data_IF_968608027276
#
_entry.id   IF_968608027276
#
_cell.length_a   1.000
_cell.length_b   1.000
_cell.length_c   1.000
_cell.angle_alpha   90.00
_cell.angle_beta   90.00
_cell.angle_gamma   90.00
#
_symmetry.space_group_name_H-M   'P 1'
#
loop_
_entity.id
_entity.type
_entity.pdbx_description
1 polymer ?
#
# COMPACT_ATOMS: atom_id res chain seq x y z
N UNK A 1 -11.70 30.38 7.34
CA UNK A 1 -10.68 29.94 7.81
C UNK A 1 -10.84 28.63 8.11
N UNK A 2 -12.04 27.98 7.84
CA UNK A 2 -12.50 26.53 8.11
C UNK A 2 -11.89 25.55 7.11
N UNK A 3 -11.36 25.48 6.20
CA UNK A 3 -11.16 24.35 4.82
C UNK A 3 -9.90 24.06 5.01
N UNK A 4 -8.57 25.44 5.63
CA UNK A 4 -7.38 25.02 6.18
C UNK A 4 -7.44 24.15 7.33
N UNK A 5 -8.37 23.71 7.91
CA UNK A 5 -7.60 23.02 9.49
C UNK A 5 -8.66 21.60 9.04
N UNK A 6 -9.24 21.56 8.12
CA UNK A 6 -9.74 20.37 8.04
C UNK A 6 -9.13 19.60 7.06
N UNK A 7 -8.15 20.35 6.37
CA UNK A 7 -7.36 19.88 4.95
C UNK A 7 -6.14 19.41 5.92
N UNK A 8 -6.05 20.10 7.27
CA UNK A 8 -4.65 19.52 7.91
C UNK A 8 -4.74 18.72 8.36
N UNK A 9 -5.95 18.62 8.96
CA UNK A 9 -6.29 17.25 9.85
C UNK A 9 -6.81 16.08 9.15
N UNK A 10 -7.12 16.51 7.62
CA UNK A 10 -7.32 15.07 6.68
C UNK A 10 -6.29 14.63 6.65
N UNK A 11 -4.99 15.81 6.20
CA UNK A 11 -3.50 15.03 5.65
C UNK A 11 -2.87 14.41 7.20
N UNK A 12 -2.94 14.57 8.38
CA UNK A 12 -2.36 14.01 10.09
C UNK A 12 -3.41 13.01 10.04
N UNK A 13 -4.54 12.88 9.82
CA UNK A 13 -5.19 11.68 9.86
C UNK A 13 -4.83 10.33 9.08
N UNK A 14 -4.84 10.89 7.57
CA UNK A 14 -4.13 9.86 6.36
C UNK A 14 -2.73 9.57 6.77
N UNK A 15 -1.78 10.44 7.37
CA UNK A 15 -0.18 10.03 7.48
C UNK A 15 -0.25 9.16 8.64
N UNK A 16 -1.54 9.36 9.75
CA UNK A 16 -1.46 8.36 10.85
C UNK A 16 -1.98 7.46 10.66
N UNK A 17 -2.61 6.76 9.57
CA UNK A 17 -3.46 5.73 9.20
C UNK A 17 -2.29 5.14 8.22
N UNK A 18 -1.69 5.70 7.28
CA UNK A 18 -0.60 5.00 6.78
C UNK A 18 0.56 4.58 7.64
N UNK A 19 1.30 5.40 8.73
CA UNK A 19 2.04 4.81 10.19
C UNK A 19 1.19 3.48 10.75
N UNK A 20 0.21 4.04 10.71
CA UNK A 20 0.01 2.58 11.10
C UNK A 20 -0.19 1.13 10.88
N UNK A 21 -0.69 1.19 9.66
CA UNK A 21 -0.61 -0.18 8.21
C UNK A 21 0.61 -0.32 8.09
N UNK A 22 1.52 0.84 8.24
CA UNK A 22 3.18 -0.01 8.17
C UNK A 22 3.89 -0.64 9.07
N UNK A 23 3.45 0.22 10.39
CA UNK A 23 4.10 -1.03 11.55
C UNK A 23 2.97 -1.79 11.74
N UNK A 24 1.79 -2.16 11.84
CA UNK A 24 1.14 -3.82 11.08
C UNK A 24 1.46 -4.19 10.40
N UNK A 25 1.73 -4.02 9.24
CA UNK A 25 2.52 -5.01 7.57
C UNK A 25 3.61 -5.40 8.11
N UNK A 26 4.50 -4.38 8.53
CA UNK A 26 5.86 -4.54 9.22
C UNK A 26 5.63 -6.02 10.38
N UNK A 27 5.39 -5.71 11.38
CA UNK A 27 5.21 -6.75 12.60
C UNK A 27 4.60 -8.25 12.17
N UNK A 28 3.55 -8.27 11.15
CA UNK A 28 2.96 -9.17 10.30
C UNK A 28 4.24 -9.86 9.56
N UNK A 29 5.17 -8.98 8.28
CA UNK A 29 6.17 -9.68 7.52
C UNK A 29 7.21 -10.54 8.75
N UNK A 30 7.69 -9.61 9.87
CA UNK A 30 8.60 -10.69 11.01
C UNK A 30 7.98 -11.76 11.21
N UNK A 31 7.02 -11.72 11.49
CA UNK A 31 6.31 -13.05 12.63
C UNK A 31 6.46 -13.88 11.19
N UNK A 32 5.88 -14.21 9.83
CA UNK A 32 5.72 -14.58 8.99
C UNK A 32 6.97 -15.14 8.82
N UNK A 33 8.33 -14.10 8.55
CA UNK A 33 9.31 -14.82 8.52
C UNK A 33 10.09 -15.51 9.99
N UNK A 34 9.62 -15.69 10.79
CA UNK A 34 10.26 -16.22 11.70
C UNK A 34 9.68 -17.57 12.03
N UNK A 35 7.86 -17.39 11.37
CA UNK A 35 7.42 -18.64 11.45
C UNK A 35 8.56 -19.57 10.39
N UNK A 36 8.70 -18.54 9.06
CA UNK A 36 8.90 -19.85 7.92
C UNK A 36 10.52 -20.25 8.15
N UNK A 37 11.08 -19.54 9.09
CA UNK A 37 13.49 -19.64 8.79
C UNK A 37 13.41 -20.32 10.21
N UNK A 38 12.58 -19.66 11.39
CA UNK A 38 13.36 -20.10 12.32
C UNK A 38 12.06 -21.46 12.70
N UNK A 39 12.62 -22.77 13.42
CA UNK A 39 12.54 -23.92 13.54
C UNK A 39 12.00 -23.53 15.17
N UNK A 40 10.75 -23.50 15.01
CA UNK A 40 10.53 -23.66 16.90
C UNK A 40 11.27 -24.92 17.66
N UNK A 41 12.68 -24.50 18.23
CA UNK A 41 13.31 -25.78 19.02
C UNK A 41 12.57 -25.64 20.64
N UNK A 42 12.32 -26.60 20.53
CA UNK A 42 11.22 -26.53 21.89
C UNK A 42 12.56 -27.13 23.15
N UNK A 43 13.88 -27.20 22.64
CA UNK A 43 14.94 -28.02 23.47
C UNK A 43 16.10 -27.17 23.52
N UNK A 44 16.60 -26.09 23.20
CA UNK A 44 17.56 -25.46 23.46
C UNK A 44 16.79 -23.94 23.92
N UNK A 45 17.68 -23.27 24.94
CA UNK A 45 17.68 -21.44 25.23
C UNK A 45 18.75 -21.32 24.25
N UNK A 46 18.17 -20.77 23.16
CA UNK A 46 18.60 -20.06 22.12
C UNK A 46 19.50 -19.04 22.30
N UNK A 47 20.39 -18.52 21.90
CA UNK A 47 21.44 -17.52 22.34
C UNK A 47 20.48 -15.85 21.99
N UNK A 48 19.40 -16.17 21.51
CA UNK A 48 18.84 -15.14 21.45
C UNK A 48 19.50 -14.35 19.48
N UNK A 49 20.10 -15.72 19.30
CA UNK A 49 21.07 -15.15 17.88
C UNK A 49 20.30 -16.16 16.57
N UNK A 50 20.32 -15.74 15.79
CA UNK A 50 19.97 -16.59 14.23
C UNK A 50 21.18 -17.12 14.04
N UNK A 51 21.21 -18.38 13.72
CA UNK A 51 21.75 -19.00 12.79
C UNK A 51 22.22 -18.50 11.10
N UNK A 52 23.14 -18.77 10.11
CA UNK A 52 23.69 -18.07 9.53
C UNK A 52 22.43 -18.53 8.03
N UNK A 53 21.89 -19.82 8.36
CA UNK A 53 21.22 -20.42 7.19
C UNK A 53 19.96 -19.57 7.84
N UNK A 54 19.31 -19.57 9.03
CA UNK A 54 17.79 -18.72 9.52
C UNK A 54 18.46 -17.07 9.13
N UNK A 55 19.32 -16.34 9.55
CA UNK A 55 19.30 -15.16 9.10
C UNK A 55 19.44 -14.94 7.65
N UNK A 56 20.35 -16.14 6.92
CA UNK A 56 20.29 -15.88 5.02
C UNK A 56 18.58 -16.04 4.83
N UNK A 57 17.87 -16.95 5.45
CA UNK A 57 16.50 -17.21 5.21
C UNK A 57 15.57 -16.02 5.48
N UNK A 58 16.00 -15.50 6.38
CA UNK A 58 15.14 -13.80 6.96
C UNK A 58 15.03 -13.34 6.04
N UNK A 59 16.58 -12.79 5.89
CA UNK A 59 16.79 -11.82 4.44
C UNK A 59 16.15 -12.21 2.84
N UNK A 60 16.15 -13.46 2.95
CA UNK A 60 15.83 -13.95 1.39
C UNK A 60 14.16 -13.67 1.25
N UNK A 61 13.55 -14.10 2.78
CA UNK A 61 12.45 -13.71 2.89
C UNK A 61 11.82 -12.14 2.25
N UNK A 62 12.44 -11.09 3.24
CA UNK A 62 12.39 -9.86 2.99
C UNK A 62 12.61 -9.30 1.87
N UNK A 63 13.32 -9.93 1.22
CA UNK A 63 13.56 -9.35 -0.30
C UNK A 63 12.63 -9.68 -0.98
N UNK A 64 11.80 -10.96 -1.17
CA UNK A 64 11.11 -11.84 -2.04
C UNK A 64 10.21 -11.03 -1.72
N UNK A 65 9.73 -10.43 -0.25
CA UNK A 65 8.29 -9.96 -0.06
C UNK A 65 8.48 -8.62 -0.22
N UNK A 66 9.59 -7.64 -0.32
CA UNK A 66 9.66 -6.22 -0.93
C UNK A 66 9.71 -6.47 -2.21
N UNK A 67 10.01 -7.60 -2.97
CA UNK A 67 9.83 -7.24 -4.31
C UNK A 67 8.14 -7.41 -4.64
N UNK A 68 7.36 -8.44 -4.03
CA UNK A 68 5.94 -8.66 -4.12
C UNK A 68 5.16 -7.44 -3.69
N UNK A 69 5.51 -6.41 -2.44
CA UNK A 69 5.01 -5.55 -2.38
C UNK A 69 5.13 -4.34 -3.48
N UNK A 70 6.12 -4.52 -3.87
CA UNK A 70 6.57 -3.31 -5.13
C UNK A 70 6.00 -3.78 -6.43
N UNK A 71 5.72 -5.06 -6.77
CA UNK A 71 4.66 -5.03 -7.79
C UNK A 71 3.29 -5.31 -7.03
N UNK A 72 2.94 -5.38 -6.31
CA UNK A 72 1.38 -5.16 -5.70
C UNK A 72 1.26 -3.31 -5.92
N UNK A 73 2.11 -2.36 -5.41
CA UNK A 73 2.11 -1.46 -5.44
C UNK A 73 2.20 -0.57 -7.03
N UNK A 74 2.50 -1.42 -7.87
CA UNK A 74 2.95 -0.70 -9.54
C UNK A 74 1.37 -1.17 -9.89
N UNK A 75 0.79 -2.43 -9.73
CA UNK A 75 -0.74 -2.70 -9.94
C UNK A 75 -1.59 -1.93 -9.47
N UNK A 76 -1.62 -1.68 -8.07
CA UNK A 76 -2.75 -1.19 -7.77
C UNK A 76 -2.43 0.90 -8.04
N UNK A 77 -1.17 1.00 -8.88
CA UNK A 77 -1.05 2.69 -9.37
C UNK A 77 -1.40 2.69 -10.33
N UNK A 78 -1.43 1.73 -11.45
CA UNK A 78 -1.41 1.22 -12.98
C UNK A 78 -3.33 1.36 -12.71
N UNK A 79 -3.82 0.32 -11.80
CA UNK A 79 -5.22 0.68 -11.82
C UNK A 79 -5.84 2.09 -11.31
N UNK A 80 -5.23 2.79 -9.94
CA UNK A 80 -5.68 4.06 -10.03
C UNK A 80 -5.72 5.14 -11.22
N UNK A 81 -4.52 4.87 -11.78
CA UNK A 81 -4.46 5.83 -12.53
C UNK A 81 -5.84 5.41 -14.29
N UNK A 82 -5.70 4.21 -14.23
CA UNK A 82 -6.56 3.82 -15.48
C UNK A 82 -7.87 4.56 -14.81
N UNK A 83 -8.10 4.40 -13.65
CA UNK A 83 -9.50 5.12 -13.14
C UNK A 83 -9.71 6.98 -13.23
N UNK A 84 -8.34 7.07 -12.99
CA UNK A 84 -8.58 8.77 -13.18
C UNK A 84 -8.96 8.96 -14.99
N UNK A 85 -7.99 8.42 -15.41
CA UNK A 85 -8.49 8.31 -16.84
C UNK A 85 -10.05 8.52 -17.40
N UNK A 86 -10.26 7.23 -16.91
CA UNK A 86 -11.84 7.10 -17.31
C UNK A 86 -12.52 8.07 -16.38
N UNK A 87 -12.17 8.26 -15.30
CA UNK A 87 -13.09 9.37 -14.46
C UNK A 87 -13.08 11.12 -15.53
N UNK A 88 -12.10 10.75 -15.90
CA UNK A 88 -11.53 12.39 -16.60
C UNK A 88 -11.93 12.13 -18.70
N UNK A 89 -12.43 11.28 -18.57
CA UNK A 89 -12.95 10.83 -19.69
C UNK A 89 -14.57 11.23 -20.06
N UNK A 90 -15.27 10.76 -19.19
CA UNK A 90 -16.33 10.81 -18.63
C UNK A 90 -16.80 11.87 -18.41
N UNK A 91 -16.22 12.60 -17.51
CA UNK A 91 -16.71 14.29 -17.35
C UNK A 91 -16.30 15.10 -19.13
N UNK A 92 -15.22 14.84 -19.52
CA UNK A 92 -15.36 15.41 -20.63
C UNK A 92 -16.60 14.57 -22.04
N UNK A 93 -17.05 13.63 -21.84
CA UNK A 93 -18.11 13.33 -22.51
C UNK A 93 -19.13 14.17 -21.93
N UNK A 94 -19.16 14.38 -20.83
CA UNK A 94 -20.55 14.54 -20.34
C UNK A 94 -20.88 15.91 -20.50
N UNK A 95 -19.49 16.84 -20.22
CA UNK A 95 -19.31 18.67 -21.12
C UNK A 95 -19.48 18.68 -22.15
N UNK A 96 -19.53 17.52 -23.18
CA UNK A 96 -19.51 17.36 -24.65
C UNK A 96 -21.44 17.60 -25.11
N UNK A 97 -21.81 16.38 -23.85
CA UNK A 97 -23.29 15.96 -23.91
C UNK A 97 -23.96 16.86 -23.71
N UNK A 98 -23.26 18.10 -22.80
CA UNK A 98 -24.20 19.33 -22.24
C UNK A 98 -23.76 20.33 -23.37
N UNK A 99 -22.75 20.84 -23.97
CA UNK A 99 -23.33 21.42 -24.90
C UNK A 99 -23.49 21.07 -25.79
N UNK A 100 -23.86 19.79 -26.37
CA UNK A 100 -24.54 20.06 -27.68
C UNK A 100 -26.42 19.49 -27.56
N UNK A 101 -26.55 19.67 -25.91
CA UNK A 101 -28.10 19.42 -25.40
C UNK A 101 -27.87 21.08 -25.67
N UNK A 102 -27.57 22.20 -25.45
CA UNK A 102 -27.24 23.77 -25.25
C UNK A 102 -27.80 23.97 -26.61
N UNK A 103 -26.88 23.65 -28.01
CA UNK A 103 -26.86 23.81 -29.10
C UNK A 103 -28.12 23.90 -29.84
N UNK A 104 -28.79 22.70 -30.11
CA UNK A 104 -30.49 22.35 -29.79
C UNK A 104 -31.41 22.82 -29.75
N UNK A 105 -31.48 24.00 -28.27
CA UNK A 105 -32.21 24.45 -27.76
C UNK A 105 -32.36 25.70 -28.10
N UNK A 106 -31.44 26.20 -29.42
CA UNK A 106 -31.39 27.57 -29.76
C UNK A 106 -31.99 27.51 -31.55
#
# INVERSE_FOLDING_TARGET
MGQSNSWALASDTIKGEQYRAYHAARQNIVHRAFQKCVAPSSTEVSDFNLTKDEQTCVEEFALLYAAFAKNGFAQLSQLYEQHQREMYEKARLEMMAQQARRELRH
#
